data_IF_107397433762
#
_entry.id   IF_107397433762
#
_cell.length_a   1.000
_cell.length_b   1.000
_cell.length_c   1.000
_cell.angle_alpha   90.00
_cell.angle_beta   90.00
_cell.angle_gamma   90.00
#
_symmetry.space_group_name_H-M   'P 1'
#
loop_
_entity.id
_entity.type
_entity.pdbx_description
1 polymer ?
#
# COMPACT_ATOMS: atom_id res chain seq x y z
N UNK A 1 43.93 -36.36 19.86
CA UNK A 1 44.08 -37.52 18.95
C UNK A 1 43.97 -36.46 17.30
N UNK A 2 44.74 -36.50 16.81
CA UNK A 2 45.37 -35.31 15.41
C UNK A 2 44.76 -36.48 14.09
N UNK A 3 44.18 -35.85 12.90
CA UNK A 3 44.41 -36.23 11.91
C UNK A 3 43.41 -34.89 10.84
N UNK A 4 44.92 -34.63 10.36
CA UNK A 4 45.44 -34.51 9.27
C UNK A 4 44.81 -34.38 8.28
N UNK A 5 45.73 -33.17 7.27
CA UNK A 5 44.98 -32.25 6.01
C UNK A 5 45.57 -33.34 5.00
N UNK A 6 44.58 -33.11 3.71
CA UNK A 6 45.25 -33.28 2.84
C UNK A 6 44.86 -32.43 1.44
N UNK A 7 45.86 -31.86 1.04
CA UNK A 7 45.46 -31.04 -0.04
C UNK A 7 45.58 -31.43 -1.40
N UNK A 8 44.92 -30.29 -2.24
CA UNK A 8 44.95 -31.30 -3.80
C UNK A 8 45.04 -29.58 -4.75
N UNK A 9 45.76 -28.96 -5.33
CA UNK A 9 46.25 -28.07 -5.76
C UNK A 9 46.11 -28.51 -7.46
N UNK A 10 45.41 -27.91 -8.37
CA UNK A 10 44.31 -28.46 -9.73
C UNK A 10 45.02 -27.26 -10.84
N UNK A 11 46.25 -26.97 -11.88
CA UNK A 11 46.62 -26.45 -13.01
C UNK A 11 45.69 -25.09 -13.15
N UNK A 12 46.73 -24.41 -13.68
CA UNK A 12 46.25 -23.54 -14.94
C UNK A 12 46.35 -24.32 -16.19
N UNK A 13 45.56 -23.78 -16.80
CA UNK A 13 45.19 -23.60 -18.84
C UNK A 13 45.27 -22.49 -18.85
N UNK A 14 46.66 -21.85 -19.68
CA UNK A 14 46.07 -20.80 -20.38
C UNK A 14 46.09 -21.03 -21.64
N UNK A 15 44.95 -20.25 -22.47
CA UNK A 15 44.57 -20.20 -23.90
C UNK A 15 44.90 -19.14 -24.57
N UNK A 16 45.66 -18.72 -25.68
CA UNK A 16 45.76 -17.55 -26.56
C UNK A 16 44.88 -16.92 -26.57
N UNK A 17 45.16 -15.76 -27.18
CA UNK A 17 44.49 -14.60 -27.79
C UNK A 17 44.26 -14.60 -29.38
N UNK A 18 42.83 -14.20 -29.37
CA UNK A 18 42.36 -13.79 -30.38
C UNK A 18 42.06 -12.40 -30.49
N UNK A 19 42.43 -11.57 -30.85
CA UNK A 19 41.86 -10.16 -30.88
C UNK A 19 40.37 -10.17 -32.23
N UNK A 20 39.46 -8.97 -32.45
CA UNK A 20 38.28 -8.56 -32.62
C UNK A 20 38.37 -8.60 -34.15
N UNK A 21 37.39 -8.64 -34.87
CA UNK A 21 36.59 -8.22 -35.64
C UNK A 21 35.84 -6.89 -35.85
N UNK A 22 36.54 -5.83 -35.74
CA UNK A 22 35.40 -4.28 -35.80
C UNK A 22 34.61 -4.53 -36.87
N UNK A 23 33.45 -4.45 -36.38
CA UNK A 23 32.34 -3.96 -37.50
C UNK A 23 31.08 -3.67 -37.16
N UNK A 24 30.33 -2.21 -36.84
CA UNK A 24 29.06 -1.75 -36.73
C UNK A 24 28.45 -2.70 -36.00
N UNK A 25 27.20 -2.40 -34.69
CA UNK A 25 26.21 -1.61 -35.25
C UNK A 25 26.53 -0.39 -33.87
N UNK A 26 26.35 0.66 -34.59
CA UNK A 26 25.51 1.66 -33.56
C UNK A 26 23.80 1.88 -33.53
N UNK A 27 23.73 2.48 -33.12
CA UNK A 27 21.57 2.43 -32.67
C UNK A 27 20.97 1.42 -32.21
N UNK A 28 20.25 1.69 -30.82
CA UNK A 28 19.09 1.04 -30.46
C UNK A 28 19.21 1.15 -28.82
N UNK A 29 19.20 2.46 -28.54
CA UNK A 29 18.62 2.51 -26.80
C UNK A 29 16.95 1.32 -27.30
N UNK A 30 16.95 0.88 -25.79
CA UNK A 30 15.69 -0.02 -25.91
C UNK A 30 14.59 1.64 -25.46
N UNK A 31 14.06 1.42 -26.39
CA UNK A 31 12.72 2.71 -26.31
C UNK A 31 11.93 2.44 -24.64
N UNK A 32 12.33 3.42 -23.87
CA UNK A 32 11.82 3.57 -22.40
C UNK A 32 9.94 3.53 -22.88
N UNK A 33 9.30 2.33 -22.24
CA UNK A 33 7.92 2.41 -23.00
C UNK A 33 7.36 4.00 -22.13
N UNK A 34 6.82 4.43 -22.96
CA UNK A 34 6.33 5.58 -22.70
C UNK A 34 5.18 5.77 -22.09
N UNK A 35 4.91 6.01 -21.20
CA UNK A 35 3.54 5.94 -20.35
C UNK A 35 2.66 7.12 -20.91
N UNK A 36 1.12 5.85 -21.45
CA UNK A 36 0.42 6.59 -22.16
C UNK A 36 -0.37 7.71 -21.01
N UNK A 37 -0.53 8.89 -21.72
CA UNK A 37 -1.14 10.02 -21.28
C UNK A 37 -1.81 9.54 -20.53
N UNK A 38 -1.94 9.44 -19.07
CA UNK A 38 -3.24 9.94 -18.58
C UNK A 38 -4.02 10.98 -19.55
N UNK A 39 -5.67 10.22 -19.70
CA UNK A 39 -5.94 11.36 -20.21
C UNK A 39 -6.61 12.22 -19.11
N UNK A 40 -6.26 13.31 -18.86
CA UNK A 40 -6.84 14.70 -18.49
C UNK A 40 -7.63 15.07 -19.15
N UNK A 41 -8.83 14.35 -19.31
CA UNK A 41 -10.50 14.59 -19.82
C UNK A 41 -10.68 15.28 -18.08
N UNK A 42 -11.12 16.85 -18.17
CA UNK A 42 -12.14 17.67 -17.50
C UNK A 42 -13.63 16.36 -17.98
N UNK A 43 -13.99 16.15 -17.40
CA UNK A 43 -15.26 15.44 -17.77
C UNK A 43 -16.71 16.68 -17.71
N UNK A 44 -16.58 17.29 -19.03
CA UNK A 44 -17.38 18.03 -18.98
C UNK A 44 -18.65 17.61 -18.73
N UNK A 45 -19.57 18.15 -18.51
CA UNK A 45 -20.89 16.92 -18.18
C UNK A 45 -21.68 17.38 -19.41
N UNK A 46 -22.39 16.25 -19.62
CA UNK A 46 -22.83 16.35 -21.33
C UNK A 46 -24.21 17.44 -21.52
N UNK A 47 -24.11 17.88 -22.63
CA UNK A 47 -25.24 18.75 -22.76
C UNK A 47 -26.08 18.14 -22.41
N UNK A 48 -27.16 18.56 -21.05
CA UNK A 48 -28.93 18.11 -21.17
C UNK A 48 -29.56 18.49 -22.01
N UNK A 49 -29.73 17.43 -22.87
CA UNK A 49 -30.83 17.61 -24.41
C UNK A 49 -31.96 16.98 -23.41
N UNK A 50 -33.02 17.72 -23.80
CA UNK A 50 -34.23 18.41 -23.29
C UNK A 50 -35.00 16.43 -23.55
N UNK A 51 -35.24 15.62 -23.38
CA UNK A 51 -35.77 14.11 -23.48
C UNK A 51 -35.63 13.61 -22.13
N UNK A 52 -37.39 13.71 -21.73
CA UNK A 52 -37.71 13.14 -20.66
C UNK A 52 -37.87 11.56 -20.20
N UNK A 53 -36.42 11.25 -19.63
CA UNK A 53 -36.88 10.12 -19.05
C UNK A 53 -36.25 10.47 -17.22
N UNK A 54 -37.09 10.13 -16.28
CA UNK A 54 -36.60 10.11 -15.05
C UNK A 54 -35.44 9.86 -14.92
N UNK A 55 -34.54 10.55 -14.51
CA UNK A 55 -32.96 10.01 -14.30
C UNK A 55 -33.42 11.19 -12.64
N UNK A 56 -33.14 10.03 -11.81
CA UNK A 56 -32.95 9.92 -10.49
C UNK A 56 -32.03 10.83 -10.29
N UNK A 57 -32.89 12.28 -9.84
CA UNK A 57 -31.14 12.61 -8.93
C UNK A 57 -30.33 12.52 -8.65
N UNK A 58 -29.27 12.23 -8.57
CA UNK A 58 -28.27 11.82 -8.40
C UNK A 58 -27.67 13.30 -7.20
N UNK A 59 -28.39 12.98 -5.91
CA UNK A 59 -27.72 13.73 -4.88
C UNK A 59 -26.11 13.68 -4.44
N UNK A 60 -25.25 14.37 -4.81
CA UNK A 60 -24.19 14.50 -4.52
C UNK A 60 -23.87 13.56 -3.58
N UNK A 61 -23.12 12.23 -3.58
CA UNK A 61 -23.09 11.54 -3.02
C UNK A 61 -21.72 12.07 -2.26
N UNK A 62 -21.57 13.02 -0.58
CA UNK A 62 -21.00 13.50 -0.16
C UNK A 62 -20.25 12.33 0.23
N UNK A 63 -18.85 12.69 0.71
CA UNK A 63 -17.59 11.44 1.33
C UNK A 63 -16.82 12.04 2.13
N UNK A 64 -15.93 11.72 2.90
CA UNK A 64 -14.95 11.60 3.72
C UNK A 64 -13.77 11.10 3.18
N UNK A 65 -12.67 11.28 3.45
CA UNK A 65 -11.25 10.47 2.49
C UNK A 65 -10.96 10.38 3.90
N UNK A 66 -10.53 8.60 4.44
CA UNK A 66 -9.92 8.37 5.47
C UNK A 66 -8.54 7.84 4.77
N UNK A 67 -7.56 8.48 5.34
CA UNK A 67 -5.90 8.22 5.11
C UNK A 67 -5.48 6.86 6.22
N UNK A 68 -4.77 5.75 6.17
CA UNK A 68 -4.23 5.38 7.15
C UNK A 68 -2.87 4.82 6.54
N UNK A 69 -2.06 5.19 7.56
CA UNK A 69 -0.68 4.68 7.48
C UNK A 69 -0.11 3.96 8.27
N UNK A 70 1.22 3.31 8.19
CA UNK A 70 1.77 2.27 8.83
C UNK A 70 2.94 2.31 8.91
N UNK A 71 3.67 3.25 9.96
CA UNK A 71 5.00 3.24 10.30
C UNK A 71 5.51 2.24 10.88
N UNK A 72 6.61 1.59 10.33
CA UNK A 72 7.27 0.37 10.98
C UNK A 72 7.77 0.91 12.37
N UNK A 73 8.41 1.77 13.28
CA UNK A 73 8.49 2.12 14.25
C UNK A 73 8.01 2.47 15.70
N UNK A 74 6.31 2.68 15.21
CA UNK A 74 5.10 3.05 15.67
C UNK A 74 4.27 2.20 16.61
N UNK A 75 4.68 0.92 14.71
CA UNK A 75 3.21 -0.67 15.21
C UNK A 75 4.44 -1.70 15.59
N UNK A 76 5.85 -1.72 15.63
CA UNK A 76 6.88 -2.74 16.25
C UNK A 76 6.68 -3.98 15.80
N UNK A 77 5.89 -4.22 14.44
CA UNK A 77 5.74 -5.74 14.41
C UNK A 77 5.96 -5.59 12.77
N UNK A 78 6.75 -6.57 12.45
CA UNK A 78 6.98 -6.93 10.94
C UNK A 78 5.96 -7.89 10.07
N UNK A 79 4.24 -8.31 10.85
CA UNK A 79 3.73 -8.86 10.67
C UNK A 79 2.33 -7.66 9.73
N UNK A 80 1.42 -7.74 8.42
CA UNK A 80 1.00 -7.51 8.32
C UNK A 80 -0.48 -7.02 9.26
N UNK A 81 -0.92 -5.55 8.67
CA UNK A 81 -1.89 -5.67 9.61
C UNK A 81 -3.46 -5.15 8.56
N UNK A 82 -4.37 -6.02 9.35
CA UNK A 82 -5.82 -5.76 8.39
C UNK A 82 -6.31 -5.16 9.34
N UNK A 83 -6.88 -3.85 8.21
CA UNK A 83 -7.73 -2.76 8.73
C UNK A 83 -9.01 -3.59 8.64
N UNK A 84 -9.97 -3.12 9.27
CA UNK A 84 -11.42 -3.52 9.64
C UNK A 84 -12.22 -2.03 9.48
N UNK A 85 -13.32 -1.71 8.59
CA UNK A 85 -14.72 -0.60 8.66
C UNK A 85 -15.62 -1.13 8.95
N UNK A 86 -16.37 -0.69 9.92
CA UNK A 86 -17.45 -1.47 10.06
C UNK A 86 -17.67 -3.06 10.14
N UNK A 87 -16.45 -3.84 10.96
CA UNK A 87 -16.56 -5.20 10.84
C UNK A 87 -15.60 -6.07 9.74
N UNK A 88 -15.97 -5.39 8.66
CA UNK A 88 -15.73 -5.80 7.26
C UNK A 88 -14.00 -4.87 7.34
N UNK A 89 -13.18 -6.40 7.09
CA UNK A 89 -12.13 -5.96 6.49
C UNK A 89 -11.61 -5.37 5.29
N UNK A 90 -11.44 -4.19 5.19
CA UNK A 90 -11.25 -3.51 3.68
C UNK A 90 -9.96 -3.87 3.17
N UNK A 91 -8.76 -3.68 4.15
CA UNK A 91 -7.35 -3.81 3.48
C UNK A 91 -6.34 -4.25 4.34
N UNK A 92 -5.30 -4.92 3.66
CA UNK A 92 -4.10 -5.57 4.53
C UNK A 92 -3.08 -4.68 4.03
N UNK A 93 -2.74 -3.64 5.45
CA UNK A 93 -1.26 -2.89 5.27
C UNK A 93 0.12 -3.77 5.84
N UNK A 94 0.88 -3.54 4.55
CA UNK A 94 2.21 -4.18 4.71
C UNK A 94 3.19 -3.18 5.75
N UNK A 95 4.26 -3.45 6.10
CA UNK A 95 5.00 -2.39 6.48
C UNK A 95 5.42 -1.41 5.62
N UNK A 96 5.45 0.07 6.07
CA UNK A 96 4.94 1.22 5.68
C UNK A 96 4.31 1.23 4.59
N UNK A 97 3.10 0.51 4.55
CA UNK A 97 1.79 0.92 3.63
C UNK A 97 0.93 2.16 4.47
N UNK A 98 0.24 2.25 2.76
CA UNK A 98 -0.91 3.41 3.27
C UNK A 98 -2.21 2.93 2.23
N UNK A 99 -3.24 3.35 2.93
CA UNK A 99 -4.45 3.31 2.28
C UNK A 99 -5.26 4.44 2.34
N UNK A 100 -6.04 5.02 1.30
CA UNK A 100 -6.97 5.76 1.32
C UNK A 100 -8.36 5.61 1.31
N UNK A 101 -9.23 5.73 1.63
CA UNK A 101 -10.79 4.94 1.74
C UNK A 101 -11.77 6.14 1.76
N UNK A 102 -12.75 6.07 0.59
CA UNK A 102 -13.76 7.67 0.93
C UNK A 102 -15.08 6.56 1.63
N UNK A 103 -15.17 7.12 2.75
CA UNK A 103 -16.32 6.39 3.63
C UNK A 103 -17.33 7.51 3.70
N UNK A 104 -19.01 7.47 3.47
CA UNK A 104 -19.64 8.20 3.65
C UNK A 104 -19.57 9.03 5.37
N UNK A 105 -20.16 10.07 5.08
CA UNK A 105 -19.95 10.97 6.62
C UNK A 105 -20.87 10.60 7.85
N UNK A 106 -20.71 10.34 8.86
CA UNK A 106 -21.35 10.16 10.17
C UNK A 106 -19.75 9.26 11.13
N UNK A 107 -20.71 8.56 11.92
CA UNK A 107 -19.73 7.54 12.91
C UNK A 107 -19.44 6.17 11.86
N UNK A 108 -17.98 5.96 11.91
CA UNK A 108 -17.54 5.18 11.34
C UNK A 108 -16.87 4.28 12.72
N UNK A 109 -17.11 2.97 12.60
CA UNK A 109 -15.68 1.65 13.51
C UNK A 109 -15.03 1.47 13.10
N UNK A 110 -14.14 1.82 13.31
CA UNK A 110 -12.42 1.05 12.76
C UNK A 110 -11.53 -0.07 13.72
N UNK A 111 -11.47 -0.92 13.36
CA UNK A 111 -10.53 -2.08 13.91
C UNK A 111 -9.19 -2.36 13.55
N UNK A 112 -8.52 -2.67 14.20
CA UNK A 112 -6.96 -3.48 13.71
C UNK A 112 -6.82 -4.48 14.08
N UNK A 113 -6.34 -5.70 13.08
CA UNK A 113 -5.70 -6.87 13.58
C UNK A 113 -4.39 -7.09 12.75
N UNK A 114 -3.64 -7.53 13.78
CA UNK A 114 -2.32 -8.21 13.27
C UNK A 114 -2.76 -9.63 11.86
N UNK A 115 -2.33 -9.17 10.82
CA UNK A 115 -2.88 -10.17 9.68
C UNK A 115 -2.86 -11.70 10.31
N UNK A 116 -3.33 -12.73 10.53
CA UNK A 116 -3.45 -14.28 10.94
C UNK A 116 -2.96 -15.08 9.71
N UNK A 117 -1.33 -14.95 9.68
CA UNK A 117 -0.68 -16.09 8.59
C UNK A 117 0.40 -16.23 8.81
N UNK A 118 1.30 -17.85 8.36
CA UNK A 118 2.18 -18.11 9.00
C UNK A 118 2.90 -18.02 10.20
N UNK A 119 3.85 -17.21 10.34
CA UNK A 119 4.43 -16.71 11.92
C UNK A 119 4.01 -15.64 13.11
N UNK A 120 3.09 -15.06 11.66
CA UNK A 120 1.83 -13.80 12.55
C UNK A 120 0.81 -13.98 12.97
N UNK A 121 0.46 -15.60 13.37
CA UNK A 121 -0.42 -16.06 14.08
C UNK A 121 -0.53 -15.01 15.61
N UNK A 122 -1.64 -14.61 15.09
CA UNK A 122 -1.87 -14.03 16.67
C UNK A 122 -2.64 -14.38 17.48
N UNK A 123 -2.57 -14.68 19.04
CA UNK A 123 -3.54 -15.83 20.05
C UNK A 123 -4.73 -15.00 19.88
N UNK A 124 -5.68 -15.23 20.95
CA UNK A 124 -6.81 -14.44 21.28
C UNK A 124 -6.47 -13.00 20.84
N UNK A 125 -6.29 -12.17 20.33
CA UNK A 125 -6.46 -10.87 20.87
C UNK A 125 -7.85 -9.81 20.62
N UNK A 126 -8.61 -9.77 21.27
CA UNK A 126 -9.50 -9.05 21.31
C UNK A 126 -9.32 -7.53 20.28
N UNK A 127 -9.79 -7.65 19.13
CA UNK A 127 -10.42 -6.46 17.94
C UNK A 127 -10.79 -5.56 19.07
N UNK A 128 -10.16 -4.31 19.08
CA UNK A 128 -10.44 -2.87 19.30
C UNK A 128 -11.25 -1.96 18.56
N UNK A 129 -12.68 -1.67 18.60
CA UNK A 129 -13.20 -0.56 18.16
C UNK A 129 -12.82 0.76 18.54
N UNK A 130 -12.23 1.92 17.07
CA UNK A 130 -12.24 3.00 17.59
C UNK A 130 -13.44 3.80 16.93
N UNK A 131 -14.03 4.48 17.61
CA UNK A 131 -14.90 5.08 16.73
C UNK A 131 -14.56 6.23 16.29
N UNK A 132 -15.14 6.98 14.96
CA UNK A 132 -14.22 8.42 14.58
C UNK A 132 -15.76 8.92 13.58
N UNK A 133 -15.81 10.01 13.96
CA UNK A 133 -17.09 10.86 13.49
C UNK A 133 -16.36 11.83 12.21
N UNK A 134 -16.77 11.25 10.71
CA UNK A 134 -16.22 12.00 9.80
C UNK A 134 -17.70 12.79 9.08
N UNK A 135 -17.20 13.83 8.73
CA UNK A 135 -17.58 15.12 7.84
C UNK A 135 -17.42 15.00 6.44
N UNK A 136 -18.16 15.18 5.98
CA UNK A 136 -18.58 15.78 4.40
C UNK A 136 -17.26 16.83 3.88
N UNK A 137 -16.47 16.31 2.83
CA UNK A 137 -15.33 16.73 2.27
C UNK A 137 -13.91 16.84 3.07
N UNK A 138 -14.36 15.76 4.34
CA UNK A 138 -13.22 16.04 5.05
C UNK A 138 -11.80 15.49 4.91
N UNK A 139 -10.69 14.87 5.19
CA UNK A 139 -9.83 14.39 4.62
C UNK A 139 -8.93 13.97 6.04
N UNK A 140 -9.42 12.80 6.66
CA UNK A 140 -8.53 12.20 8.08
C UNK A 140 -7.44 11.47 7.91
N UNK A 141 -6.53 11.83 8.75
CA UNK A 141 -5.30 11.02 8.62
C UNK A 141 -5.29 10.46 10.16
N UNK A 142 -4.21 8.84 10.02
CA UNK A 142 -3.93 8.59 11.12
C UNK A 142 -2.94 7.40 10.59
N UNK A 143 -2.52 7.27 11.97
CA UNK A 143 -1.23 6.28 11.66
C UNK A 143 -1.43 5.21 12.64
N UNK A 144 -0.83 4.42 12.10
CA UNK A 144 -1.56 2.97 13.04
C UNK A 144 0.20 2.92 14.33
N UNK A 145 -0.31 3.08 15.36
CA UNK A 145 0.87 2.75 16.35
C UNK A 145 0.36 1.31 17.30
N UNK A 146 1.45 1.14 18.21
CA UNK A 146 0.88 0.23 19.44
C UNK A 146 1.09 0.63 20.86
N UNK A 147 0.58 -0.34 21.42
CA UNK A 147 -0.29 -0.11 23.14
C UNK A 147 -0.03 -1.22 23.77
N UNK A 148 0.47 -1.05 25.48
CA UNK A 148 -0.12 -2.40 26.10
C UNK A 148 -1.20 -3.29 25.37
N UNK A 149 -2.39 -2.57 25.18
CA UNK A 149 -3.65 -3.15 24.77
C UNK A 149 -3.69 -3.38 23.18
N UNK A 150 -3.00 -3.42 22.55
CA UNK A 150 -2.22 -3.51 21.23
C UNK A 150 -2.82 -2.65 20.47
N UNK A 151 -3.00 -2.95 18.77
CA UNK A 151 -2.98 -1.57 18.00
C UNK A 151 -3.99 -0.62 18.00
N UNK A 152 -3.94 0.47 17.70
CA UNK A 152 -4.72 1.65 17.46
C UNK A 152 -4.50 2.65 16.57
N UNK A 153 -5.44 3.51 16.10
CA UNK A 153 -5.45 4.48 14.95
C UNK A 153 -4.93 5.70 16.08
N UNK A 154 -4.14 6.40 15.69
CA UNK A 154 -3.00 7.51 16.43
C UNK A 154 -3.67 8.44 15.05
N UNK A 155 -4.57 10.05 15.49
CA UNK A 155 -4.59 10.85 14.14
C UNK A 155 -3.28 11.64 14.21
N UNK A 156 -3.01 11.40 12.69
CA UNK A 156 -1.55 12.77 12.69
C UNK A 156 -2.37 14.14 12.76
N UNK A 157 -1.70 14.68 13.73
CA UNK A 157 -1.70 16.27 13.35
C UNK A 157 -1.59 16.92 12.22
N UNK A 158 -2.57 17.53 11.38
CA UNK A 158 -2.17 18.34 10.56
C UNK A 158 -2.00 19.59 10.88
N UNK A 159 -0.64 19.89 11.22
CA UNK A 159 -0.37 21.15 11.73
C UNK A 159 -0.28 21.82 10.92
N UNK A 160 -0.96 23.29 11.74
CA UNK A 160 -1.84 24.54 11.47
C UNK A 160 -0.32 25.41 11.05
#
# INVERSE_FOLDING_TARGET
MRRSLFIAAGFAAVLPFAGPPSSAWADGMPEEPSAPPVPTSPATPPPSTPGSWPVPDAQPVAYAVLIVSRERLDTGTACDIDLYVQDEKVSRLQPEGEIALNLPPGEVSLRLQTANSGLCRSGIQPLRAQSVQLHAGEVRKFRIANSESGLYLMPVSSGS
#
